data_IF_828221827054
#
_entry.id   IF_828221827054
#
_cell.length_a   1.000
_cell.length_b   1.000
_cell.length_c   1.000
_cell.angle_alpha   90.00
_cell.angle_beta   90.00
_cell.angle_gamma   90.00
#
_symmetry.space_group_name_H-M   'P 1'
#
loop_
_entity.id
_entity.type
_entity.pdbx_description
1 polymer ?
#
# COMPACT_ATOMS: atom_id res chain seq x y z
N UNK A 1 2.63 19.70 -23.66
CA UNK A 1 2.73 20.21 -22.50
C UNK A 1 1.22 19.86 -22.31
N UNK A 2 1.19 18.84 -21.12
CA UNK A 2 -0.30 18.56 -20.29
C UNK A 2 -0.25 18.84 -19.05
N UNK A 3 -0.84 20.05 -18.92
CA UNK A 3 -1.19 20.89 -17.73
C UNK A 3 -2.65 19.67 -17.63
N UNK A 4 -2.70 18.67 -16.73
CA UNK A 4 -3.82 18.21 -15.53
C UNK A 4 -3.90 19.47 -14.44
N UNK A 5 -4.96 19.68 -13.86
CA UNK A 5 -5.32 20.35 -12.86
C UNK A 5 -4.47 19.76 -11.33
N UNK A 6 -4.17 19.87 -10.76
CA UNK A 6 -3.98 20.09 -9.40
C UNK A 6 -4.96 19.85 -8.33
N UNK A 7 -6.32 19.09 -9.01
CA UNK A 7 -7.78 19.06 -8.12
C UNK A 7 -7.20 17.91 -7.16
N UNK A 8 -7.89 18.15 -5.69
CA UNK A 8 -8.49 17.90 -4.95
C UNK A 8 -7.50 16.45 -3.98
N UNK A 9 -6.91 17.36 -2.96
CA UNK A 9 -6.56 17.19 -1.43
C UNK A 9 -6.47 15.50 -1.33
N UNK A 10 -5.46 14.72 -0.76
CA UNK A 10 -5.66 13.25 0.13
C UNK A 10 -6.08 13.57 1.13
N UNK A 11 -6.99 12.75 1.25
CA UNK A 11 -8.10 12.98 2.20
C UNK A 11 -7.25 12.27 3.75
N UNK A 12 -8.18 13.49 4.79
CA UNK A 12 -7.13 12.43 6.57
C UNK A 12 -5.98 12.85 6.12
N UNK A 13 -4.70 13.99 6.07
CA UNK A 13 -4.41 14.33 6.61
C UNK A 13 -4.76 15.19 7.82
N UNK A 14 -4.55 14.27 9.21
CA UNK A 14 -4.80 15.21 10.41
C UNK A 14 -3.81 16.73 10.21
N UNK A 15 -4.38 18.23 10.14
CA UNK A 15 -4.02 19.22 10.72
C UNK A 15 -4.12 18.99 12.15
N UNK A 16 -2.94 18.87 12.53
CA UNK A 16 -3.20 18.99 13.73
C UNK A 16 -3.63 19.91 14.54
N UNK A 17 -5.12 20.63 14.74
CA UNK A 17 -5.33 21.69 15.10
C UNK A 17 -5.52 22.47 16.43
N UNK A 18 -5.08 21.89 17.46
CA UNK A 18 -5.27 21.16 18.43
C UNK A 18 -4.46 21.98 20.03
N UNK A 19 -3.29 22.10 19.00
CA UNK A 19 -1.46 22.36 19.98
C UNK A 19 -0.70 23.17 19.58
N UNK A 20 -0.58 24.13 20.45
CA UNK A 20 0.63 25.48 20.01
C UNK A 20 2.04 24.94 19.68
N UNK A 21 2.55 23.75 20.09
CA UNK A 21 3.80 23.54 20.10
C UNK A 21 3.91 22.21 19.54
N UNK A 22 3.20 21.07 18.98
CA UNK A 22 3.12 19.78 18.02
C UNK A 22 4.48 20.17 17.19
N UNK A 23 5.73 19.85 16.96
CA UNK A 23 7.13 19.53 16.45
C UNK A 23 5.78 18.51 15.15
N UNK A 24 5.62 19.73 14.24
CA UNK A 24 5.14 19.08 12.61
C UNK A 24 6.02 17.95 12.32
N UNK A 25 5.39 16.78 11.90
CA UNK A 25 6.59 16.15 10.91
C UNK A 25 7.35 16.67 10.13
N UNK A 26 8.07 15.72 9.64
CA UNK A 26 9.18 16.47 8.29
C UNK A 26 8.63 17.15 7.18
N UNK A 27 8.71 18.35 6.57
CA UNK A 27 8.09 18.48 5.43
C UNK A 27 7.43 17.88 3.96
N UNK A 28 6.26 17.52 3.84
CA UNK A 28 6.08 16.73 3.21
C UNK A 28 5.11 14.95 3.50
N UNK A 29 6.02 14.62 4.19
CA UNK A 29 5.26 13.78 5.43
C UNK A 29 3.86 14.12 5.66
N UNK A 30 2.87 12.96 5.41
CA UNK A 30 1.61 12.54 5.90
C UNK A 30 1.47 11.58 6.82
N UNK A 31 0.76 11.75 8.09
CA UNK A 31 0.55 10.30 8.92
C UNK A 31 -0.97 10.01 8.89
N UNK A 32 -1.21 8.65 8.68
CA UNK A 32 -2.65 7.84 7.98
C UNK A 32 -2.79 7.21 9.51
N UNK A 33 -4.62 6.80 9.29
CA UNK A 33 -4.83 5.85 10.89
C UNK A 33 -5.53 4.56 10.09
N UNK A 34 -4.85 3.49 10.51
CA UNK A 34 -5.28 2.09 10.18
C UNK A 34 -6.90 1.82 9.74
N UNK A 35 -7.82 2.18 9.32
CA UNK A 35 -9.41 1.80 8.89
C UNK A 35 -9.83 0.70 10.17
N UNK A 36 -9.52 0.06 10.71
CA UNK A 36 -9.59 -1.12 11.37
C UNK A 36 -9.61 -0.56 12.97
N UNK A 37 -8.28 -0.32 13.45
CA UNK A 37 -7.88 -0.69 14.93
C UNK A 37 -7.63 0.84 15.43
N UNK A 38 -7.72 2.01 14.04
CA UNK A 38 -7.05 3.51 14.40
C UNK A 38 -5.68 3.56 15.45
N UNK A 39 -5.34 2.90 15.77
CA UNK A 39 -3.94 2.48 16.32
C UNK A 39 -2.66 2.60 15.81
N UNK A 40 -3.43 1.67 14.63
CA UNK A 40 -2.25 1.30 13.55
C UNK A 40 -1.87 2.83 12.84
N UNK A 41 -0.32 3.50 12.90
CA UNK A 41 -0.16 4.52 12.04
C UNK A 41 1.06 3.97 11.43
N UNK A 42 0.89 5.12 10.02
CA UNK A 42 2.15 4.71 9.25
C UNK A 42 2.27 5.80 8.62
N UNK A 43 3.72 6.29 8.00
CA UNK A 43 3.40 7.76 7.13
C UNK A 43 3.58 7.55 5.99
N UNK A 44 3.44 8.71 4.89
CA UNK A 44 3.92 8.62 3.95
C UNK A 44 4.03 9.80 3.03
N UNK A 45 5.37 9.65 2.44
CA UNK A 45 5.49 11.00 1.69
C UNK A 45 5.11 10.66 0.02
N UNK A 46 4.55 12.11 -0.24
CA UNK A 46 4.27 11.93 -1.84
C UNK A 46 5.08 12.14 -2.85
N UNK A 47 6.33 12.99 -2.58
CA UNK A 47 7.18 12.85 -3.68
C UNK A 47 8.16 12.16 -3.63
N UNK A 48 8.65 11.78 -2.52
CA UNK A 48 9.85 10.58 -2.05
C UNK A 48 9.45 9.26 -2.07
N UNK A 49 7.81 9.10 -2.43
CA UNK A 49 7.12 7.72 -2.65
C UNK A 49 7.62 7.22 -1.11
N UNK A 50 7.84 6.81 -0.42
CA UNK A 50 8.22 6.31 1.08
C UNK A 50 7.06 6.00 1.85
N UNK A 51 6.88 4.79 1.63
CA UNK A 51 5.97 4.53 3.30
C UNK A 51 6.75 3.62 4.13
N UNK A 52 6.04 4.59 6.05
CA UNK A 52 7.07 3.39 6.83
C UNK A 52 5.92 3.54 7.37
N UNK A 53 5.82 2.96 8.70
CA UNK A 53 5.61 2.85 10.49
C UNK A 53 6.29 3.43 11.52
N UNK A 54 7.89 3.64 10.87
CA UNK A 54 9.01 4.28 11.89
C UNK A 54 8.33 5.48 12.49
N UNK A 55 9.31 5.45 14.10
CA UNK A 55 8.95 6.97 14.11
C UNK A 55 9.19 8.24 14.13
N UNK A 56 8.80 8.97 12.80
CA UNK A 56 9.43 10.15 12.36
C UNK A 56 9.60 11.16 12.76
N UNK A 57 9.25 11.11 14.44
CA UNK A 57 9.76 12.87 15.46
C UNK A 57 11.49 12.20 15.78
N UNK A 58 11.57 10.86 15.99
CA UNK A 58 13.07 11.12 15.96
C UNK A 58 13.57 10.60 14.81
N UNK A 59 14.85 11.67 15.08
CA UNK A 59 15.52 12.10 14.24
C UNK A 59 16.87 11.01 13.39
N UNK A 60 17.46 10.03 14.85
CA UNK A 60 18.32 9.54 14.21
C UNK A 60 17.17 7.84 13.32
N UNK A 61 16.30 7.80 13.40
CA UNK A 61 15.24 6.90 12.71
C UNK A 61 14.87 8.01 11.33
N UNK A 62 14.92 9.03 11.04
CA UNK A 62 14.46 9.38 9.99
C UNK A 62 15.32 9.65 8.91
N UNK A 63 16.92 10.21 9.45
CA UNK A 63 17.94 9.70 8.98
C UNK A 63 18.46 8.68 8.01
N UNK A 64 18.45 7.80 9.24
CA UNK A 64 18.52 5.89 9.18
C UNK A 64 17.49 6.05 7.60
N UNK A 65 16.32 6.44 7.55
CA UNK A 65 15.32 6.31 6.34
C UNK A 65 16.11 6.90 5.41
N UNK A 66 16.29 8.09 5.18
CA UNK A 66 16.72 8.98 3.92
C UNK A 66 17.98 8.11 3.45
N UNK A 67 18.95 7.83 4.48
CA UNK A 67 20.11 7.17 4.03
C UNK A 67 19.58 5.66 3.42
N UNK A 68 18.60 5.05 3.70
CA UNK A 68 18.27 3.79 3.48
C UNK A 68 17.55 3.50 1.89
N UNK A 69 16.61 4.74 1.59
CA UNK A 69 16.07 5.02 0.37
C UNK A 69 17.73 5.53 -0.39
N UNK A 70 18.21 6.69 -0.37
CA UNK A 70 19.40 6.79 -1.23
C UNK A 70 20.30 5.51 -1.50
N UNK A 71 20.29 4.48 -0.66
CA UNK A 71 21.29 3.29 -0.99
C UNK A 71 20.55 2.56 -2.01
N UNK A 72 18.89 2.47 -2.10
CA UNK A 72 18.19 1.88 -2.39
C UNK A 72 17.95 2.00 -4.16
N UNK A 73 18.41 3.62 -3.98
CA UNK A 73 17.71 4.02 -5.51
C UNK A 73 19.27 3.68 -6.04
N UNK A 74 20.45 4.47 -5.34
CA UNK A 74 21.35 3.79 -6.10
C UNK A 74 21.98 2.47 -6.83
N UNK A 75 20.77 1.56 -5.64
CA UNK A 75 20.98 0.18 -6.17
C UNK A 75 20.29 -0.24 -7.20
N UNK A 76 19.23 0.30 -7.16
CA UNK A 76 18.42 0.27 -8.89
C UNK A 76 18.98 0.76 -9.87
N UNK A 77 19.56 1.55 -9.37
CA UNK A 77 20.36 2.81 -11.38
C UNK A 77 21.39 1.63 -11.39
N UNK A 78 22.20 0.84 -10.87
CA UNK A 78 23.21 0.30 -11.37
C UNK A 78 22.73 -1.05 -11.89
N UNK A 79 21.57 -1.04 -11.67
CA UNK A 79 20.55 -3.02 -12.45
C UNK A 79 19.76 -1.55 -13.64
N UNK A 80 20.42 -1.72 -14.91
CA UNK A 80 19.73 -1.31 -16.06
C UNK A 80 18.32 -1.60 -16.15
N UNK A 81 17.86 -2.85 -15.72
CA UNK A 81 16.39 -3.22 -15.56
C UNK A 81 15.37 -3.03 -14.87
N UNK A 82 16.17 -2.86 -13.61
CA UNK A 82 15.49 -1.83 -12.50
C UNK A 82 15.40 -0.44 -12.56
N UNK A 83 16.58 0.06 -13.07
CA UNK A 83 16.10 1.59 -13.54
C UNK A 83 15.13 2.10 -14.71
N UNK A 84 15.25 1.11 -15.74
CA UNK A 84 14.62 1.20 -16.35
C UNK A 84 12.62 1.07 -16.05
N UNK A 85 12.25 0.26 -14.91
CA UNK A 85 11.29 -0.09 -14.45
C UNK A 85 10.89 0.48 -13.17
N UNK A 86 11.49 1.04 -12.54
CA UNK A 86 11.12 1.68 -11.16
C UNK A 86 11.89 3.22 -11.25
N UNK A 87 12.18 3.84 -12.13
CA UNK A 87 12.79 4.67 -11.61
C UNK A 87 12.46 5.87 -13.07
N UNK A 88 12.30 7.29 -12.73
CA UNK A 88 12.08 7.94 -13.38
C UNK A 88 12.98 8.97 -13.29
N UNK A 89 13.85 9.58 -14.22
CA UNK A 89 15.03 10.76 -13.62
C UNK A 89 15.90 10.71 -12.34
N UNK A 90 16.21 9.14 -11.94
CA UNK A 90 16.87 9.34 -10.70
C UNK A 90 16.12 8.98 -9.74
N UNK A 91 15.01 9.32 -9.60
CA UNK A 91 14.16 9.06 -8.70
C UNK A 91 12.49 7.83 -8.62
N UNK A 92 12.25 7.44 -7.97
CA UNK A 92 11.28 6.19 -7.74
C UNK A 92 9.95 7.06 -8.96
N UNK A 93 9.52 6.30 -10.08
CA UNK A 93 8.32 6.16 -10.71
C UNK A 93 7.24 6.64 -10.20
N UNK A 94 6.85 7.42 -10.77
CA UNK A 94 5.17 7.71 -10.16
C UNK A 94 3.91 6.55 -9.37
N UNK A 95 4.26 5.39 -10.25
CA UNK A 95 3.95 4.03 -10.46
C UNK A 95 4.03 3.37 -8.93
N UNK A 96 5.18 3.73 -8.52
CA UNK A 96 5.84 2.74 -7.22
C UNK A 96 5.91 3.31 -5.90
N UNK A 97 5.69 2.94 -4.69
CA UNK A 97 5.71 3.21 -3.54
C UNK A 97 7.08 2.74 -2.76
N UNK A 98 7.96 2.71 -2.02
CA UNK A 98 9.19 2.22 -1.51
C UNK A 98 8.51 2.36 -0.04
N UNK A 99 8.46 0.70 0.63
CA UNK A 99 7.75 0.62 2.04
C UNK A 99 9.18 0.18 2.54
N UNK A 100 9.56 0.71 3.63
CA UNK A 100 10.32 1.09 4.59
C UNK A 100 10.41 0.92 5.98
N UNK A 101 11.18 -0.02 7.07
CA UNK A 101 11.29 -0.55 8.35
C UNK A 101 12.10 -0.29 8.47
N UNK A 102 12.58 0.48 10.07
CA UNK A 102 13.87 0.76 10.65
C UNK A 102 15.09 1.11 9.59
N UNK A 103 14.72 2.04 8.19
CA UNK A 103 15.70 2.25 8.04
C UNK A 103 16.55 1.29 6.78
N UNK A 104 15.36 0.87 6.40
CA UNK A 104 15.93 -0.63 5.59
C UNK A 104 14.56 -1.13 4.66
N UNK A 105 15.14 -1.29 3.66
CA UNK A 105 13.76 -1.31 2.35
C UNK A 105 12.95 -2.38 2.91
N UNK A 106 11.74 -2.63 2.62
CA UNK A 106 11.35 -3.74 2.48
C UNK A 106 10.71 -4.61 1.14
N UNK A 107 9.69 -3.36 0.95
CA UNK A 107 9.60 -3.92 -0.66
C UNK A 107 9.18 -2.61 -1.75
N UNK A 108 8.96 -2.99 -2.80
CA UNK A 108 8.72 -2.08 -3.89
C UNK A 108 6.64 -2.37 -4.45
N UNK A 109 6.08 -1.63 -4.16
CA UNK A 109 4.66 -1.63 -4.63
C UNK A 109 4.30 -1.22 -5.75
N UNK A 110 3.33 -1.53 -6.28
CA UNK A 110 2.90 -0.55 -7.45
C UNK A 110 1.01 -1.13 -7.46
N UNK A 111 0.41 -0.03 -6.94
CA UNK A 111 -0.88 0.17 -6.84
C UNK A 111 -1.86 0.22 -8.00
N UNK A 112 -1.17 0.93 -9.23
CA UNK A 112 -1.65 0.57 -10.47
C UNK A 112 -1.09 -0.59 -11.30
N UNK A 113 -0.19 -0.91 -10.97
CA UNK A 113 -0.17 -2.35 -11.54
C UNK A 113 -0.24 -3.49 -11.12
N UNK A 114 -0.96 -3.70 -9.57
CA UNK A 114 -0.46 -4.91 -8.74
C UNK A 114 -0.05 -5.48 -8.44
N UNK A 115 1.70 -5.01 -8.76
CA UNK A 115 2.77 -6.00 -8.30
C UNK A 115 3.53 -5.10 -6.98
N UNK A 116 3.83 -6.19 -6.78
CA UNK A 116 5.26 -6.37 -5.61
C UNK A 116 6.30 -6.70 -5.91
N UNK A 117 7.71 -5.93 -5.00
CA UNK A 117 8.48 -6.75 -5.26
C UNK A 117 9.15 -6.50 -3.65
N UNK A 118 9.75 -7.68 -2.91
CA UNK A 118 10.18 -7.67 -2.13
C UNK A 118 12.05 -7.80 -2.06
N UNK A 119 12.39 -6.92 -1.34
CA UNK A 119 13.72 -6.77 -1.24
C UNK A 119 14.33 -8.01 0.10
N UNK A 120 14.96 -8.85 -0.79
CA UNK A 120 15.58 -9.88 -0.07
C UNK A 120 17.10 -10.07 -0.05
N UNK A 121 17.70 -10.54 0.94
CA UNK A 121 18.86 -11.60 1.19
C UNK A 121 19.33 -12.71 0.78
N UNK A 122 19.85 -13.20 0.13
CA UNK A 122 20.73 -14.41 -0.16
C UNK A 122 21.87 -14.68 0.18
N UNK A 123 22.78 -15.21 0.97
CA UNK A 123 23.73 -15.72 1.58
C UNK A 123 23.79 -15.31 2.81
N UNK A 124 24.91 -15.87 3.53
CA UNK A 124 25.56 -15.51 5.22
C UNK A 124 26.73 -15.27 5.02
N UNK A 125 26.90 -14.02 5.68
CA UNK A 125 28.64 -13.90 5.70
C UNK A 125 28.86 -12.45 4.31
N UNK A 126 29.97 -12.59 4.25
CA UNK A 126 30.86 -11.85 3.25
C UNK A 126 30.72 -11.92 1.80
N UNK A 127 29.29 -12.84 1.73
CA UNK A 127 28.97 -12.80 0.45
C UNK A 127 27.42 -12.15 0.08
N UNK A 128 26.93 -11.49 1.05
CA UNK A 128 25.44 -10.95 1.00
C UNK A 128 25.26 -10.42 -0.51
N UNK A 129 24.03 -10.77 -1.00
CA UNK A 129 23.98 -10.19 -2.33
C UNK A 129 22.08 -10.33 -1.94
N UNK A 130 21.88 -8.49 -1.95
CA UNK A 130 20.61 -8.23 -1.89
C UNK A 130 20.14 -8.47 -3.27
N UNK A 131 19.06 -8.45 -3.35
CA UNK A 131 18.04 -9.14 -4.87
C UNK A 131 16.64 -8.43 -4.35
N UNK A 132 16.39 -8.13 -5.96
CA UNK A 132 14.57 -7.47 -5.72
C UNK A 132 13.96 -8.50 -6.06
N UNK A 133 12.94 -9.20 -5.53
CA UNK A 133 12.14 -10.35 -6.57
C UNK A 133 10.65 -10.20 -6.71
N UNK A 134 9.98 -10.34 -7.61
CA UNK A 134 8.91 -10.03 -7.72
C UNK A 134 7.91 -11.39 -7.01
N UNK A 135 6.63 -11.01 -6.11
CA UNK A 135 6.29 -11.87 -5.46
C UNK A 135 4.86 -11.93 -5.82
N UNK A 136 4.09 -13.23 -4.96
CA UNK A 136 2.68 -13.64 -5.47
C UNK A 136 1.22 -12.83 -5.24
N UNK A 137 -0.02 -12.49 -6.17
CA UNK A 137 -0.40 -11.61 -5.86
C UNK A 137 -1.22 -11.83 -4.16
N UNK A 138 -0.84 -12.18 -3.70
CA UNK A 138 -1.27 -12.98 -2.14
C UNK A 138 -0.12 -11.84 -1.25
N UNK A 139 0.92 -11.64 -1.45
CA UNK A 139 1.33 -10.86 -0.84
C UNK A 139 1.29 -9.32 -1.24
N UNK A 140 1.26 -9.19 -2.56
CA UNK A 140 0.57 -8.12 -2.81
C UNK A 140 -0.78 -7.65 -1.89
N UNK A 141 -1.72 -8.26 -1.83
CA UNK A 141 -3.13 -8.02 -1.04
C UNK A 141 -2.53 -7.88 0.52
N UNK A 142 -1.77 -8.41 1.14
CA UNK A 142 -1.45 -8.68 2.40
C UNK A 142 -0.69 -6.93 2.41
N UNK A 143 0.00 -6.58 1.47
CA UNK A 143 0.68 -5.37 1.54
C UNK A 143 -0.19 -3.75 1.32
N UNK A 144 -1.38 -4.32 0.84
CA UNK A 144 -2.26 -3.13 0.29
C UNK A 144 -3.54 -3.06 1.36
N UNK A 145 -3.45 -4.14 2.18
CA UNK A 145 -4.76 -4.23 3.19
C UNK A 145 -3.42 -3.68 4.58
N UNK A 146 -2.11 -3.91 4.79
CA UNK A 146 -1.54 -2.76 5.33
C UNK A 146 -1.25 -1.43 5.46
N UNK A 147 -1.62 -0.74 3.94
CA UNK A 147 -1.03 0.43 4.24
C UNK A 147 -2.13 0.93 3.08
N UNK A 148 -3.93 1.08 3.75
CA UNK A 148 -4.91 0.82 2.39
C UNK A 148 -5.39 2.55 2.38
N UNK A 149 -4.47 3.65 3.04
CA UNK A 149 -5.05 4.71 2.79
C UNK A 149 -4.48 5.85 2.80
N UNK A 150 -3.47 6.22 1.87
CA UNK A 150 -2.62 6.98 0.96
C UNK A 150 -3.18 7.55 -0.03
N UNK A 151 -3.95 6.49 -1.20
CA UNK A 151 -3.99 6.84 -2.50
C UNK A 151 -5.62 7.21 -2.32
N UNK A 152 -5.81 8.08 -3.35
CA UNK A 152 -7.29 8.83 -3.86
C UNK A 152 -8.37 7.89 -4.30
N UNK A 153 -7.81 6.56 -5.01
CA UNK A 153 -8.73 5.47 -5.21
C UNK A 153 -7.90 3.99 -4.88
N UNK A 154 -8.89 3.20 -5.00
CA UNK A 154 -8.87 2.37 -5.35
C UNK A 154 -7.65 1.72 -6.15
N UNK A 155 -6.80 0.21 -5.68
CA UNK A 155 -5.83 -0.16 -6.96
C UNK A 155 -7.33 -0.68 -8.40
N UNK A 156 -6.17 -0.42 -9.14
CA UNK A 156 -6.84 -0.49 -10.48
C UNK A 156 -7.71 -1.90 -10.26
N UNK A 157 -8.56 -2.07 -10.91
CA UNK A 157 -9.61 -3.20 -10.98
C UNK A 157 -9.93 -4.33 -10.00
N UNK A 158 -9.87 -3.80 -8.75
CA UNK A 158 -9.98 -4.08 -7.49
C UNK A 158 -11.40 -5.00 -7.14
N UNK A 159 -12.50 -3.94 -7.30
CA UNK A 159 -13.99 -4.11 -7.40
C UNK A 159 -14.09 -4.82 -8.29
N UNK A 160 -13.79 -5.20 -9.81
CA UNK A 160 -14.21 -5.98 -11.08
C UNK A 160 -13.65 -7.48 -10.25
N UNK A 161 -12.11 -7.84 -9.69
CA UNK A 161 -11.57 -8.77 -9.88
C UNK A 161 -12.31 -9.45 -8.18
N UNK A 162 -12.79 -8.54 -7.34
CA UNK A 162 -13.86 -8.95 -6.43
C UNK A 162 -15.35 -9.79 -6.99
N UNK A 163 -15.45 -8.44 -8.16
CA UNK A 163 -17.15 -9.31 -8.40
C UNK A 163 -16.63 -10.51 -9.20
N UNK A 164 -15.52 -10.75 -10.17
CA UNK A 164 -15.33 -12.26 -10.64
C UNK A 164 -15.26 -12.95 -9.72
N UNK A 165 -14.23 -12.87 -8.06
CA UNK A 165 -14.49 -14.10 -7.12
C UNK A 165 -15.91 -14.44 -6.91
N UNK A 166 -16.83 -13.09 -6.36
CA UNK A 166 -18.63 -13.57 -6.44
C UNK A 166 -19.29 -14.02 -7.34
N UNK A 167 -18.84 -13.87 -8.49
CA UNK A 167 -19.60 -15.31 -9.61
C UNK A 167 -18.97 -16.42 -9.69
N UNK A 168 -17.56 -16.92 -8.95
CA UNK A 168 -17.29 -18.12 -8.53
C UNK A 168 -17.75 -18.74 -7.43
N UNK A 169 -19.10 -19.02 -7.05
CA UNK A 169 -19.87 -19.66 -6.29
C UNK A 169 -18.94 -20.36 -5.18
N UNK A 170 -18.07 -21.28 -5.67
CA UNK A 170 -17.36 -22.26 -5.16
C UNK A 170 -16.72 -21.49 -4.10
N UNK A 171 -15.43 -20.98 -5.03
CA UNK A 171 -14.28 -20.70 -4.14
C UNK A 171 -14.58 -19.51 -2.83
N UNK A 172 -16.21 -18.44 -3.52
CA UNK A 172 -16.18 -17.52 -2.79
C UNK A 172 -17.10 -17.88 -2.09
N UNK A 173 -17.90 -19.44 -1.73
CA UNK A 173 -18.62 -19.70 -0.44
C UNK A 173 -17.78 -20.31 0.42
N UNK A 174 -16.16 -20.50 0.34
CA UNK A 174 -15.05 -20.75 0.90
C UNK A 174 -14.46 -19.93 1.94
N UNK A 175 -14.39 -18.57 0.65
CA UNK A 175 -13.60 -17.52 1.45
C UNK A 175 -14.15 -16.69 2.46
N UNK A 176 -15.82 -16.51 2.49
CA UNK A 176 -17.11 -16.39 3.32
C UNK A 176 -17.09 -17.32 4.49
N UNK A 177 -16.33 -18.44 4.47
CA UNK A 177 -16.48 -19.22 5.91
C UNK A 177 -15.43 -19.11 6.73
N UNK A 178 -14.15 -18.12 5.83
CA UNK A 178 -13.16 -18.11 6.95
C UNK A 178 -13.06 -16.73 7.20
N UNK A 179 -12.77 -17.07 8.81
CA UNK A 179 -12.49 -16.49 9.82
C UNK A 179 -13.89 -15.17 9.77
N UNK A 180 -13.08 -13.71 9.64
CA UNK A 180 -14.21 -12.67 9.85
C UNK A 180 -15.08 -12.37 8.56
N UNK A 181 -14.44 -13.15 7.50
CA UNK A 181 -14.71 -12.81 5.88
C UNK A 181 -15.75 -12.32 5.68
N UNK A 182 -16.68 -12.88 6.21
CA UNK A 182 -18.42 -12.35 6.16
C UNK A 182 -18.77 -11.09 6.83
N UNK A 183 -18.65 -10.40 7.73
CA UNK A 183 -18.38 -9.16 7.83
C UNK A 183 -17.93 -8.64 6.93
N UNK A 184 -15.98 -8.47 6.32
CA UNK A 184 -15.53 -7.82 6.08
C UNK A 184 -16.94 -7.43 4.23
N UNK A 185 -17.19 -8.34 4.12
CA UNK A 185 -17.86 -8.73 2.92
C UNK A 185 -19.25 -7.73 3.13
N UNK A 186 -20.15 -7.84 3.92
CA UNK A 186 -21.32 -6.82 5.06
C UNK A 186 -20.33 -5.46 4.29
N UNK A 187 -19.39 -5.03 5.24
CA UNK A 187 -19.28 -4.36 5.32
C UNK A 187 -19.06 -3.64 3.98
N UNK A 188 -17.85 -3.96 3.21
CA UNK A 188 -17.97 -3.78 2.06
C UNK A 188 -19.37 -3.39 1.08
N UNK A 189 -20.30 -4.05 1.49
CA UNK A 189 -21.38 -3.86 0.46
C UNK A 189 -21.89 -2.55 0.79
N UNK A 190 -22.18 -2.14 2.12
CA UNK A 190 -22.59 -1.42 3.00
C UNK A 190 -21.88 0.00 2.11
N UNK A 191 -20.14 0.44 2.26
CA UNK A 191 -19.83 1.13 1.78
C UNK A 191 -19.85 1.72 0.02
N UNK A 192 -20.11 0.07 -0.16
CA UNK A 192 -20.36 0.50 -1.92
C UNK A 192 -21.76 1.02 -2.23
N UNK A 193 -22.72 0.85 -1.63
CA UNK A 193 -23.97 0.84 -1.67
C UNK A 193 -24.38 2.73 -1.22
N UNK A 194 -23.48 2.78 -0.33
CA UNK A 194 -23.77 4.36 0.66
C UNK A 194 -22.79 5.38 -1.24
N UNK A 195 -21.70 5.06 -1.52
CA UNK A 195 -20.96 5.34 -2.59
C UNK A 195 -21.97 5.74 -3.71
N UNK A 196 -22.71 4.49 -4.37
CA UNK A 196 -23.23 4.42 -5.46
C UNK A 196 -24.90 5.30 -5.06
N UNK A 197 -25.27 5.68 -3.92
CA UNK A 197 -26.09 6.14 -3.92
C UNK A 197 -26.28 7.88 -3.69
N UNK A 198 -24.49 8.32 -4.28
CA UNK A 198 -24.63 9.74 -3.91
C UNK A 198 -24.38 10.01 -5.57
N UNK A 199 -25.05 11.43 -5.84
CA UNK A 199 -24.82 12.59 -7.14
C UNK A 199 -23.25 11.83 -7.41
N UNK A 200 -22.51 12.27 -7.03
CA UNK A 200 -21.31 12.45 -7.83
C UNK A 200 -20.35 11.26 -7.89
N UNK A 201 -21.00 9.56 -7.17
CA UNK A 201 -20.78 8.55 -7.31
C UNK A 201 -19.13 8.62 -6.14
N UNK A 202 -18.76 7.55 -6.05
CA UNK A 202 -17.26 6.99 -5.23
C UNK A 202 -17.57 6.98 -3.95
N UNK A 203 -16.21 6.71 -3.41
CA UNK A 203 -15.73 6.44 -1.91
C UNK A 203 -14.78 8.02 -1.34
N UNK A 204 -15.46 8.12 -0.29
CA UNK A 204 -14.37 9.63 0.42
C UNK A 204 -13.67 8.83 0.93
N UNK A 205 -12.85 9.87 1.82
CA UNK A 205 -11.96 9.84 2.63
C UNK A 205 -11.57 8.21 3.40
N UNK A 206 -12.03 8.51 4.59
CA UNK A 206 -11.84 6.97 5.47
C UNK A 206 -12.48 5.79 5.33
N UNK A 207 -13.63 6.47 4.15
CA UNK A 207 -14.35 5.18 3.41
C UNK A 207 -13.54 4.38 2.42
N UNK A 208 -13.08 5.47 1.89
CA UNK A 208 -12.17 4.88 0.72
C UNK A 208 -10.71 3.75 1.53
N UNK A 209 -10.28 4.25 2.39
CA UNK A 209 -9.36 3.62 3.41
C UNK A 209 -9.80 2.31 4.14
N UNK A 210 -11.30 2.15 4.38
CA UNK A 210 -11.92 1.01 4.62
C UNK A 210 -12.32 -0.18 4.02
N UNK A 211 -12.74 0.60 2.32
CA UNK A 211 -13.00 -0.18 0.82
C UNK A 211 -11.92 -0.75 0.50
N UNK A 212 -10.60 -0.20 0.71
CA UNK A 212 -9.65 -0.61 0.15
C UNK A 212 -9.35 -1.83 1.14
N UNK A 213 -8.94 -1.68 2.47
CA UNK A 213 -9.04 -2.08 3.67
C UNK A 213 -9.62 -4.04 3.07
N UNK A 214 -10.50 -3.85 3.38
CA UNK A 214 -11.79 -4.89 3.01
C UNK A 214 -11.34 -5.72 1.46
N UNK A 215 -11.67 -5.01 0.66
CA UNK A 215 -11.38 -5.80 -0.71
C UNK A 215 -9.82 -6.20 -0.58
N UNK A 216 -8.89 -5.50 -0.26
CA UNK A 216 -7.37 -6.20 0.01
C UNK A 216 -7.59 -8.01 1.04
N UNK A 217 -8.07 -7.76 1.80
CA UNK A 217 -8.51 -8.92 2.98
C UNK A 217 -9.05 -10.09 1.98
N UNK A 218 -10.68 -9.79 1.87
CA UNK A 218 -10.81 -10.65 0.68
C UNK A 218 -10.48 -11.38 -0.47
N UNK A 219 -9.52 -10.96 -1.30
CA UNK A 219 -9.01 -11.25 -1.97
C UNK A 219 -7.41 -11.57 -1.77
N UNK A 220 -7.11 -11.44 -0.82
CA UNK A 220 -5.74 -12.27 -0.11
C UNK A 220 -6.10 -13.34 0.50
N UNK A 221 -7.48 -13.60 0.91
CA UNK A 221 -7.69 -14.90 1.34
C UNK A 221 -8.61 -15.72 0.61
N UNK A 222 -8.95 -15.33 -0.69
CA UNK A 222 -9.21 -16.03 -2.10
C UNK A 222 -7.64 -16.60 -2.80
N UNK A 223 -6.90 -15.82 -2.84
CA UNK A 223 -5.71 -15.76 -3.21
C UNK A 223 -4.73 -17.30 -2.30
N UNK A 224 -5.28 -17.32 -1.27
CA UNK A 224 -5.18 -18.09 -0.14
C UNK A 224 -5.19 -19.30 -0.23
N UNK A 225 -6.56 -19.64 -0.39
CA UNK A 225 -7.21 -20.90 -0.73
C UNK A 225 -7.02 -21.38 -2.06
N UNK A 226 -6.78 -20.12 -2.67
CA UNK A 226 -6.71 -21.06 -4.11
C UNK A 226 -5.02 -22.10 -4.09
N UNK A 227 -3.97 -20.87 -3.36
CA UNK A 227 -2.76 -21.64 -3.15
C UNK A 227 -2.93 -23.00 -2.94
N UNK A 228 -3.74 -23.23 -1.35
CA UNK A 228 -3.70 -24.61 -0.20
C UNK A 228 -4.44 -25.59 -1.56
N UNK A 229 -5.26 -25.96 -2.22
CA UNK A 229 -6.03 -26.15 -3.20
C UNK A 229 -5.10 -26.65 -4.56
N UNK A 230 -4.07 -25.91 -4.52
CA UNK A 230 -3.00 -26.07 -5.58
C UNK A 230 -1.88 -27.19 -5.09
N UNK A 231 -1.71 -26.94 -4.03
CA UNK A 231 -0.80 -27.58 -3.01
C UNK A 231 -1.37 -28.93 -2.56
N UNK A 232 -2.42 -29.34 -3.07
CA UNK A 232 -2.94 -30.65 -2.62
C UNK A 232 -3.24 -31.14 -3.65
#
# INVERSE_FOLDING_TARGET
MSSYPDSEYPLLCEYDSDHPLVRTYPIGWKRFRHPVNGENIYYWHRVERVITKDNLKDADVFEALLKGKDRILRKLQRNPRHAAKFLMDGQLSRDWDLIMKDGQPQALISWRERQIYEFATRGEGEGEKEYVEHQSSKVYWQRVAEFPCHHTSLPKGAEQKLSNLTYNSGLWGVVLRRGDNRDLWEGYRQYRDKARARACGGYKGIELASVTWRIARLLGAAREIEDEVNAS
#
